data_IF_437640917503
#
_entry.id   IF_437640917503
#
_cell.length_a   1.000
_cell.length_b   1.000
_cell.length_c   1.000
_cell.angle_alpha   90.00
_cell.angle_beta   90.00
_cell.angle_gamma   90.00
#
_symmetry.space_group_name_H-M   'P 1'
#
loop_
_entity.id
_entity.type
_entity.pdbx_description
1 polymer ?
#
# COMPACT_ATOMS: atom_id res chain seq x y z
N UNK A 1 19.55 -87.77 -61.41
CA UNK A 1 20.80 -87.81 -61.49
C UNK A 1 21.31 -87.13 -60.44
N UNK A 2 22.44 -87.12 -59.72
CA UNK A 2 23.26 -86.67 -58.70
C UNK A 2 22.71 -85.36 -57.59
N UNK A 3 22.64 -86.21 -56.48
CA UNK A 3 23.12 -85.90 -55.37
C UNK A 3 24.73 -84.64 -55.12
N UNK A 4 24.89 -84.36 -53.47
CA UNK A 4 24.43 -83.35 -53.24
C UNK A 4 25.43 -81.97 -52.34
N UNK A 5 25.24 -81.40 -51.99
CA UNK A 5 26.01 -80.57 -50.28
C UNK A 5 25.55 -79.23 -49.91
N UNK A 6 24.92 -79.28 -49.03
CA UNK A 6 25.36 -78.65 -47.55
C UNK A 6 26.43 -77.69 -47.49
N UNK A 7 25.55 -77.40 -46.19
CA UNK A 7 25.71 -76.14 -45.48
C UNK A 7 24.65 -75.61 -44.88
N UNK A 8 24.34 -75.79 -43.21
CA UNK A 8 24.25 -75.36 -42.06
C UNK A 8 23.99 -73.80 -41.60
N UNK A 9 23.55 -74.13 -39.85
CA UNK A 9 23.54 -73.04 -39.40
C UNK A 9 22.11 -72.37 -39.25
N UNK A 10 21.03 -72.68 -38.21
CA UNK A 10 21.19 -72.74 -37.22
C UNK A 10 21.58 -71.27 -36.21
N UNK A 11 20.11 -70.81 -35.53
CA UNK A 11 20.34 -69.93 -34.70
C UNK A 11 19.06 -68.84 -34.54
N UNK A 12 18.74 -68.97 -33.15
CA UNK A 12 18.05 -67.88 -32.59
C UNK A 12 16.72 -67.05 -32.73
N UNK A 13 15.73 -67.22 -31.87
CA UNK A 13 15.06 -66.63 -31.40
C UNK A 13 15.51 -65.25 -30.65
N UNK A 14 16.44 -64.36 -31.69
CA UNK A 14 16.44 -63.29 -30.23
C UNK A 14 15.11 -62.25 -29.87
N UNK A 15 14.83 -62.10 -28.91
CA UNK A 15 13.61 -60.96 -27.65
C UNK A 15 14.50 -59.70 -28.14
N UNK A 16 13.58 -59.31 -28.88
CA UNK A 16 13.86 -57.56 -29.18
C UNK A 16 13.20 -56.96 -27.64
N UNK A 17 14.43 -57.04 -26.92
CA UNK A 17 13.72 -56.04 -25.70
C UNK A 17 14.07 -54.64 -26.16
N UNK A 18 13.23 -53.84 -26.60
CA UNK A 18 13.45 -53.01 -27.01
C UNK A 18 13.81 -51.53 -25.51
N UNK A 19 14.99 -51.15 -25.63
CA UNK A 19 15.40 -50.42 -24.84
C UNK A 19 14.54 -49.12 -25.05
N UNK A 20 13.95 -48.65 -23.63
CA UNK A 20 13.48 -47.53 -23.25
C UNK A 20 14.53 -46.30 -23.30
N UNK A 21 13.85 -45.83 -24.13
CA UNK A 21 15.06 -44.26 -23.93
C UNK A 21 14.89 -43.51 -22.52
N UNK A 22 15.48 -42.50 -22.43
CA UNK A 22 15.59 -42.23 -21.34
C UNK A 22 14.62 -41.46 -20.87
N UNK A 23 13.43 -41.20 -20.45
CA UNK A 23 12.39 -40.42 -19.96
C UNK A 23 12.20 -39.28 -19.45
N UNK A 24 12.34 -38.44 -20.55
CA UNK A 24 12.41 -37.05 -20.07
C UNK A 24 11.12 -36.14 -19.49
N UNK A 25 11.07 -35.77 -18.39
CA UNK A 25 10.45 -34.94 -17.35
C UNK A 25 10.73 -33.41 -17.78
N UNK A 26 9.36 -33.28 -18.36
CA UNK A 26 9.74 -31.61 -18.20
C UNK A 26 9.35 -30.90 -17.27
N UNK A 27 10.29 -30.15 -17.32
CA UNK A 27 10.04 -29.23 -15.66
C UNK A 27 8.95 -27.82 -15.82
N UNK A 28 7.81 -27.83 -14.67
CA UNK A 28 6.96 -26.96 -15.14
C UNK A 28 7.78 -25.89 -14.69
N UNK A 29 6.96 -24.73 -15.52
CA UNK A 29 7.25 -23.29 -15.75
C UNK A 29 7.58 -22.73 -14.27
N UNK A 30 8.94 -22.32 -13.75
CA UNK A 30 9.02 -21.84 -12.77
C UNK A 30 8.97 -19.77 -12.96
N UNK A 31 7.63 -19.43 -12.49
CA UNK A 31 7.83 -17.73 -12.33
C UNK A 31 9.43 -16.79 -11.91
N UNK A 32 9.07 -15.84 -12.74
CA UNK A 32 10.68 -15.54 -12.90
C UNK A 32 10.65 -14.65 -11.95
N UNK A 33 11.42 -15.37 -11.57
CA UNK A 33 12.28 -14.11 -9.90
C UNK A 33 12.71 -12.68 -10.49
N UNK A 34 12.31 -11.84 -9.99
CA UNK A 34 12.37 -10.10 -9.64
C UNK A 34 14.16 -10.47 -9.96
N UNK A 35 14.68 -9.69 -10.82
CA UNK A 35 16.53 -8.89 -10.27
C UNK A 35 16.33 -7.83 -9.58
N UNK A 36 17.39 -7.45 -8.59
CA UNK A 36 17.09 -5.89 -8.06
C UNK A 36 18.06 -5.28 -8.66
N UNK A 37 18.49 -4.46 -9.40
CA UNK A 37 19.56 -3.69 -9.72
C UNK A 37 19.93 -2.72 -9.07
N UNK A 38 21.35 -3.29 -8.81
CA UNK A 38 22.58 -2.17 -7.82
C UNK A 38 23.26 -1.32 -9.00
N UNK A 39 23.42 -0.44 -9.19
CA UNK A 39 24.78 0.41 -9.92
C UNK A 39 25.85 0.59 -9.44
N UNK A 40 27.12 0.52 -9.98
CA UNK A 40 28.53 0.62 -9.45
C UNK A 40 29.62 1.00 -10.38
N UNK A 41 30.22 1.77 -9.87
CA UNK A 41 30.99 2.25 -10.86
C UNK A 41 32.74 1.21 -11.45
N UNK A 42 32.78 1.23 -12.70
CA UNK A 42 32.98 0.43 -13.26
C UNK A 42 34.47 0.03 -13.29
N UNK A 43 35.45 -0.68 -12.70
CA UNK A 43 36.61 -1.37 -12.42
C UNK A 43 36.76 -0.88 -11.01
N UNK A 44 35.79 -0.15 -10.30
CA UNK A 44 36.17 0.17 -8.53
C UNK A 44 35.68 -1.11 -7.94
N UNK A 45 36.61 -1.46 -6.43
CA UNK A 45 36.45 -2.24 -5.84
C UNK A 45 34.92 -1.48 -4.91
N UNK A 46 33.93 -2.91 -5.09
CA UNK A 46 33.10 -2.13 -4.12
C UNK A 46 32.35 -3.28 -2.82
N UNK A 47 31.86 -2.91 -1.96
CA UNK A 47 31.48 -4.25 -0.77
C UNK A 47 30.22 -3.91 -0.28
N UNK A 48 29.72 -5.33 -0.25
CA UNK A 48 28.47 -5.49 -0.49
C UNK A 48 27.96 -6.63 0.95
N UNK A 49 26.59 -6.12 1.99
CA UNK A 49 26.80 -6.73 3.04
C UNK A 49 25.33 -8.02 3.05
N UNK A 50 25.41 -8.78 3.15
CA UNK A 50 24.45 -9.64 3.24
C UNK A 50 23.84 -10.07 4.87
N UNK A 51 22.41 -9.99 4.79
CA UNK A 51 22.43 -10.04 6.35
C UNK A 51 21.28 -11.24 6.40
N UNK A 52 20.98 -12.50 6.42
CA UNK A 52 22.35 -13.27 7.41
C UNK A 52 23.21 -13.55 6.93
N UNK A 53 24.44 -14.38 6.81
CA UNK A 53 25.81 -14.72 6.25
C UNK A 53 24.83 -15.83 4.84
N UNK A 54 25.75 -15.58 3.87
CA UNK A 54 25.22 -16.25 2.41
C UNK A 54 26.38 -16.61 1.61
N UNK A 55 26.26 -17.37 0.43
CA UNK A 55 26.56 -17.91 -0.46
C UNK A 55 26.60 -16.98 -1.53
N UNK A 56 27.90 -16.27 -2.40
CA UNK A 56 27.88 -15.37 -3.24
C UNK A 56 28.02 -16.61 -4.63
N UNK A 57 27.29 -16.20 -5.40
CA UNK A 57 27.31 -17.32 -7.02
C UNK A 57 27.04 -15.87 -7.86
N UNK A 58 28.78 -15.75 -8.43
CA UNK A 58 29.11 -14.86 -9.53
C UNK A 58 28.40 -15.60 -10.76
N UNK A 59 27.43 -14.69 -11.54
CA UNK A 59 27.41 -15.76 -12.89
C UNK A 59 27.93 -15.47 -14.02
N UNK A 60 28.52 -13.82 -14.39
CA UNK A 60 28.76 -13.68 -15.74
C UNK A 60 30.19 -13.43 -15.46
N UNK A 61 31.19 -13.55 -16.23
CA UNK A 61 32.82 -13.61 -16.36
C UNK A 61 33.15 -11.93 -16.85
N UNK A 62 32.79 -11.44 -16.22
CA UNK A 62 33.05 -9.78 -16.19
C UNK A 62 32.84 -9.25 -14.55
N UNK A 63 33.01 -10.14 -13.81
CA UNK A 63 32.73 -9.67 -12.72
C UNK A 63 33.90 -10.28 -11.73
N UNK A 64 34.90 -9.98 -10.92
CA UNK A 64 35.50 -10.46 -9.85
C UNK A 64 34.78 -10.40 -8.95
N UNK A 65 34.50 -11.61 -7.84
CA UNK A 65 33.87 -11.30 -6.34
C UNK A 65 34.80 -12.34 -6.04
N UNK A 66 35.20 -11.68 -4.32
CA UNK A 66 35.37 -12.74 -3.18
C UNK A 66 34.31 -12.62 -1.91
N UNK A 67 33.44 -13.84 -1.88
CA UNK A 67 32.97 -13.65 -0.21
C UNK A 67 34.27 -13.58 0.91
N UNK A 68 34.00 -12.73 2.26
CA UNK A 68 34.62 -12.24 2.98
C UNK A 68 34.11 -12.76 4.19
N UNK A 69 34.14 -12.72 5.77
CA UNK A 69 33.80 -12.59 6.99
C UNK A 69 32.31 -13.77 6.64
N UNK A 70 32.98 -15.01 6.69
CA UNK A 70 32.18 -15.96 6.68
C UNK A 70 30.39 -15.91 5.74
N UNK A 71 30.97 -15.22 4.64
CA UNK A 71 29.62 -14.89 3.69
C UNK A 71 28.73 -13.70 4.37
N UNK A 72 29.27 -13.32 5.40
CA UNK A 72 28.47 -11.81 5.53
C UNK A 72 28.79 -10.64 4.68
N UNK A 73 29.99 -10.66 3.98
CA UNK A 73 30.73 -9.51 3.28
C UNK A 73 30.81 -9.96 1.88
N UNK A 74 30.39 -9.12 0.47
CA UNK A 74 31.32 -9.47 -0.52
C UNK A 74 32.60 -8.19 -1.28
N UNK A 75 33.51 -8.39 -1.61
CA UNK A 75 33.94 -7.58 -2.23
C UNK A 75 33.79 -7.83 -3.77
N UNK A 76 33.32 -7.16 -4.68
CA UNK A 76 32.88 -7.33 -5.95
C UNK A 76 33.60 -5.90 -7.05
N UNK A 77 34.31 -6.51 -8.25
CA UNK A 77 34.92 -5.79 -8.83
C UNK A 77 34.30 -5.74 -10.32
N UNK A 78 33.29 -4.82 -10.74
CA UNK A 78 32.65 -4.76 -12.28
C UNK A 78 33.30 -4.44 -12.42
N UNK A 79 33.59 -4.88 -14.25
CA UNK A 79 33.91 -4.49 -15.58
C UNK A 79 32.47 -3.67 -16.18
N UNK A 80 32.49 -3.13 -17.51
CA UNK A 80 31.61 -2.33 -17.49
C UNK A 80 30.27 -3.06 -18.08
N UNK A 81 28.81 -2.78 -18.00
CA UNK A 81 28.16 -3.46 -17.96
C UNK A 81 27.23 -4.15 -17.18
N UNK A 82 26.22 -5.08 -17.50
CA UNK A 82 25.38 -5.91 -16.74
C UNK A 82 25.99 -7.01 -15.83
N UNK A 83 25.97 -7.71 -14.65
CA UNK A 83 26.11 -8.87 -14.18
C UNK A 83 25.94 -9.37 -13.10
N UNK A 84 25.15 -10.75 -13.18
CA UNK A 84 24.15 -11.05 -11.92
C UNK A 84 24.92 -11.92 -11.05
N UNK A 85 24.55 -11.77 -10.09
CA UNK A 85 25.05 -12.43 -8.88
C UNK A 85 23.61 -12.80 -8.17
N UNK A 86 24.26 -13.98 -7.72
CA UNK A 86 22.65 -14.44 -6.77
C UNK A 86 23.39 -15.12 -5.03
N UNK A 87 22.54 -14.53 -4.40
CA UNK A 87 23.09 -14.54 -2.98
C UNK A 87 22.26 -15.26 -2.30
N UNK A 88 22.43 -16.80 -2.04
CA UNK A 88 21.57 -17.53 -1.20
C UNK A 88 21.85 -17.72 0.57
N UNK A 89 20.84 -17.17 1.48
CA UNK A 89 20.98 -17.35 2.66
C UNK A 89 21.08 -18.71 3.10
N UNK A 90 21.41 -19.14 3.95
CA UNK A 90 21.51 -20.03 5.25
C UNK A 90 20.32 -21.17 4.68
N UNK A 91 19.21 -20.14 4.97
CA UNK A 91 17.31 -20.64 5.04
C UNK A 91 17.52 -21.07 3.73
N UNK A 92 18.37 -20.93 2.80
CA UNK A 92 17.95 -21.35 1.58
C UNK A 92 17.35 -20.47 0.16
N UNK A 93 16.72 -19.10 1.57
CA UNK A 93 16.26 -18.51 0.61
C UNK A 93 17.08 -17.41 -0.34
N UNK A 94 17.00 -17.35 -1.63
CA UNK A 94 17.64 -16.26 -2.81
C UNK A 94 17.17 -15.02 -3.24
N UNK A 95 18.14 -14.14 -3.10
CA UNK A 95 18.07 -12.80 -3.96
C UNK A 95 19.27 -12.83 -5.03
N UNK A 96 18.25 -12.31 -6.07
CA UNK A 96 19.15 -12.08 -7.46
C UNK A 96 19.53 -10.52 -7.80
N UNK A 97 20.61 -10.29 -8.11
CA UNK A 97 21.18 -8.68 -8.16
C UNK A 97 21.62 -8.53 -9.31
N UNK A 98 21.42 -7.67 -10.32
CA UNK A 98 22.32 -7.06 -11.75
C UNK A 98 22.81 -5.93 -11.06
N UNK A 99 24.06 -6.02 -10.91
CA UNK A 99 24.96 -5.06 -11.12
C UNK A 99 25.80 -4.31 -12.24
N UNK A 100 25.00 -3.24 -12.24
CA UNK A 100 25.37 -2.47 -13.77
C UNK A 100 26.90 -1.29 -13.43
N UNK A 101 27.33 -1.68 -14.34
CA UNK A 101 28.50 -0.78 -14.35
C UNK A 101 28.76 0.17 -15.77
N UNK A 102 29.06 1.92 -15.75
CA UNK A 102 29.66 2.00 -16.94
C UNK A 102 28.15 2.36 -17.81
N UNK A 103 27.30 2.71 -17.02
CA UNK A 103 25.96 3.70 -17.76
C UNK A 103 26.00 4.91 -17.33
N UNK A 104 24.96 5.57 -18.59
CA UNK A 104 24.65 6.69 -17.91
C UNK A 104 23.66 6.74 -16.95
N UNK A 105 23.80 7.73 -15.87
CA UNK A 105 23.23 7.83 -14.58
C UNK A 105 21.43 7.66 -14.82
N UNK A 106 20.82 7.24 -14.32
CA UNK A 106 19.20 7.37 -14.71
C UNK A 106 18.80 8.56 -14.11
N UNK A 107 18.30 9.42 -15.05
CA UNK A 107 16.95 10.92 -14.67
C UNK A 107 16.46 10.63 -13.65
N UNK A 108 16.26 11.67 -12.93
CA UNK A 108 15.36 11.70 -11.70
C UNK A 108 14.08 11.11 -11.90
N UNK A 109 13.90 9.45 -11.20
CA UNK A 109 12.43 9.14 -11.17
C UNK A 109 11.43 10.42 -11.42
N UNK A 110 10.41 10.21 -12.16
CA UNK A 110 9.34 10.37 -12.10
C UNK A 110 8.26 10.84 -10.56
N UNK A 111 8.13 12.01 -10.66
CA UNK A 111 7.66 11.82 -8.83
C UNK A 111 6.57 10.63 -8.99
N UNK A 112 6.24 9.88 -7.89
CA UNK A 112 4.94 9.10 -8.16
C UNK A 112 4.06 9.28 -7.53
N UNK A 113 2.76 8.90 -8.33
CA UNK A 113 2.08 9.98 -8.66
C UNK A 113 1.30 9.84 -6.74
N UNK A 114 0.72 11.18 -6.21
CA UNK A 114 0.17 11.16 -4.80
C UNK A 114 -1.02 10.64 -4.92
N UNK A 115 -0.94 9.69 -3.89
CA UNK A 115 -2.75 8.99 -4.47
C UNK A 115 -3.43 9.86 -3.79
N UNK A 116 -4.35 10.07 -5.10
CA UNK A 116 -5.18 11.43 -4.53
C UNK A 116 -6.45 11.08 -3.54
N UNK A 117 -6.40 11.24 -2.57
CA UNK A 117 -7.78 11.10 -1.66
C UNK A 117 -8.79 11.03 -2.33
N UNK A 118 -9.76 9.89 -2.27
CA UNK A 118 -10.54 9.05 -3.29
C UNK A 118 -12.06 10.17 -2.72
N UNK A 119 -12.08 10.45 -1.33
CA UNK A 119 -13.16 10.99 -0.81
C UNK A 119 -13.00 12.70 -1.31
N UNK A 120 -11.92 13.47 -1.26
CA UNK A 120 -11.55 14.88 -2.05
C UNK A 120 -11.59 14.42 -3.49
N UNK A 121 -11.52 13.56 -3.93
CA UNK A 121 -12.01 13.77 -5.44
C UNK A 121 -13.26 14.10 -5.65
N UNK A 122 -14.18 13.14 -5.11
CA UNK A 122 -15.86 12.85 -4.97
C UNK A 122 -16.26 14.27 -4.49
N UNK A 123 -15.65 14.86 -3.19
CA UNK A 123 -16.33 16.29 -2.66
C UNK A 123 -15.92 17.16 -3.45
N UNK A 124 -14.95 17.53 -4.97
CA UNK A 124 -14.86 18.30 -5.73
C UNK A 124 -15.96 17.84 -6.81
N UNK A 125 -15.66 16.74 -7.10
CA UNK A 125 -17.20 16.50 -8.01
C UNK A 125 -18.12 17.18 -8.19
N UNK A 126 -18.76 16.69 -6.84
CA UNK A 126 -20.16 16.95 -6.16
C UNK A 126 -20.43 18.47 -6.11
N UNK A 127 -19.12 19.43 -5.69
CA UNK A 127 -18.99 20.86 -5.79
C UNK A 127 -19.16 21.47 -7.29
N UNK A 128 -18.58 20.78 -8.12
CA UNK A 128 -18.94 21.30 -9.02
C UNK A 128 -19.91 21.37 -10.06
N UNK A 129 -20.58 20.28 -9.70
CA UNK A 129 -21.92 20.04 -10.23
C UNK A 129 -22.79 21.01 -9.41
N UNK A 130 -22.74 21.51 -8.09
CA UNK A 130 -23.23 22.84 -7.29
C UNK A 130 -23.85 23.89 -8.28
N UNK A 131 -24.70 24.37 -8.87
CA UNK A 131 -24.88 25.45 -9.55
C UNK A 131 -24.89 26.73 -8.36
N UNK A 132 -25.01 26.49 -6.86
CA UNK A 132 -25.00 27.98 -6.04
C UNK A 132 -24.06 28.49 -6.41
N UNK A 133 -24.22 30.24 -6.80
CA UNK A 133 -23.40 30.94 -6.38
C UNK A 133 -21.86 30.83 -5.32
N UNK A 134 -22.85 30.75 -3.95
CA UNK A 134 -22.01 30.95 -3.01
C UNK A 134 -21.65 29.69 -2.28
N UNK A 135 -21.12 28.83 -3.28
CA UNK A 135 -20.76 27.08 -3.17
C UNK A 135 -18.87 27.23 -2.69
N UNK A 136 -18.38 28.05 -3.05
CA UNK A 136 -17.22 28.54 -2.15
C UNK A 136 -17.24 28.87 -0.66
N UNK A 137 -18.49 29.80 -0.30
CA UNK A 137 -18.18 30.34 0.55
C UNK A 137 -18.99 29.23 1.87
N UNK A 138 -19.70 28.46 1.17
CA UNK A 138 -20.25 27.82 2.31
C UNK A 138 -19.44 26.12 2.50
N UNK A 139 -18.35 26.24 1.25
CA UNK A 139 -17.37 24.92 1.66
C UNK A 139 -16.49 25.43 2.74
N UNK A 140 -16.07 26.78 2.75
CA UNK A 140 -15.29 26.96 3.77
C UNK A 140 -15.79 27.12 5.29
N UNK A 141 -17.13 27.94 5.25
CA UNK A 141 -18.16 27.74 6.72
C UNK A 141 -18.04 25.97 6.79
N UNK A 142 -18.62 25.06 5.91
CA UNK A 142 -18.37 23.67 5.97
C UNK A 142 -17.34 23.16 6.85
N UNK A 143 -16.33 23.40 5.92
CA UNK A 143 -14.69 22.81 6.44
C UNK A 143 -14.37 23.58 7.98
N UNK A 144 -14.93 24.75 8.45
CA UNK A 144 -14.55 25.35 9.86
C UNK A 144 -15.51 24.89 11.00
N UNK A 145 -16.63 24.14 9.68
CA UNK A 145 -17.62 23.51 11.09
C UNK A 145 -17.21 22.20 11.25
N UNK A 146 -16.25 21.50 10.51
CA UNK A 146 -16.03 20.00 10.92
C UNK A 146 -14.62 20.20 11.27
N UNK A 147 -13.45 21.34 11.67
CA UNK A 147 -12.68 21.86 12.29
C UNK A 147 -13.02 21.89 13.67
N UNK A 148 -14.17 22.42 13.96
CA UNK A 148 -15.08 22.73 14.96
C UNK A 148 -15.12 21.55 16.24
N UNK A 149 -15.55 20.59 15.23
CA UNK A 149 -16.61 19.11 15.69
C UNK A 149 -15.14 18.10 16.03
N UNK A 150 -13.94 18.52 15.89
CA UNK A 150 -12.87 18.03 16.15
C UNK A 150 -12.84 18.36 17.79
N UNK A 151 -12.42 19.76 17.90
CA UNK A 151 -12.49 20.15 19.17
C UNK A 151 -13.89 19.60 19.84
N UNK A 152 -14.92 19.70 19.42
CA UNK A 152 -16.46 18.99 20.71
C UNK A 152 -16.19 17.81 21.04
N UNK A 153 -15.87 16.97 19.95
CA UNK A 153 -15.39 15.20 20.00
C UNK A 153 -14.27 15.02 21.30
N UNK A 154 -13.47 16.03 21.66
CA UNK A 154 -12.81 15.97 23.12
C UNK A 154 -13.38 16.63 24.32
N UNK A 155 -14.03 17.23 23.88
CA UNK A 155 -14.74 18.46 24.55
C UNK A 155 -15.00 17.86 26.25
N UNK A 156 -14.52 18.40 27.13
CA UNK A 156 -14.82 17.90 28.60
C UNK A 156 -15.15 18.73 29.05
N UNK A 157 -16.68 18.94 29.79
CA UNK A 157 -16.74 19.83 31.39
C UNK A 157 -16.51 19.01 32.93
N UNK A 158 -16.21 20.23 33.48
CA UNK A 158 -15.99 20.10 35.04
C UNK A 158 -17.60 19.26 35.43
N UNK A 159 -17.18 18.33 36.37
CA UNK A 159 -18.37 17.58 37.21
C UNK A 159 -18.19 17.26 38.82
N UNK A 160 -18.86 17.88 39.19
CA UNK A 160 -18.53 17.18 40.78
C UNK A 160 -19.57 15.60 40.90
N UNK A 161 -18.30 14.40 41.43
CA UNK A 161 -18.84 13.61 41.75
C UNK A 161 -19.73 13.56 43.43
N UNK A 162 -20.19 12.13 43.32
CA UNK A 162 -21.11 12.41 44.72
C UNK A 162 -20.14 12.07 45.96
N UNK A 163 -19.37 12.45 45.51
CA UNK A 163 -18.14 12.09 46.76
C UNK A 163 -17.66 13.87 46.95
N UNK A 164 -18.29 14.48 46.34
CA UNK A 164 -17.81 16.15 46.50
C UNK A 164 -16.89 16.27 45.50
N UNK A 165 -15.64 15.30 45.01
CA UNK A 165 -14.53 15.59 43.79
C UNK A 165 -14.77 15.94 42.63
N UNK A 166 -14.12 16.97 42.38
CA UNK A 166 -14.05 17.63 40.95
C UNK A 166 -13.33 16.28 39.66
N UNK A 167 -14.03 16.32 39.10
CA UNK A 167 -14.11 15.44 37.62
C UNK A 167 -13.99 16.35 36.10
N UNK A 168 -13.51 15.56 35.51
CA UNK A 168 -13.80 15.76 33.61
C UNK A 168 -14.45 14.81 33.49
N UNK A 169 -15.94 14.87 33.05
CA UNK A 169 -16.34 14.22 32.15
C UNK A 169 -16.49 14.25 30.80
N UNK A 170 -16.80 13.74 29.35
CA UNK A 170 -16.86 14.07 28.28
C UNK A 170 -18.31 15.26 28.37
N UNK A 171 -18.59 15.80 27.09
CA UNK A 171 -19.51 16.81 27.26
C UNK A 171 -20.50 16.69 26.57
N UNK A 172 -20.42 15.20 25.96
CA UNK A 172 -21.19 14.62 25.35
C UNK A 172 -21.37 13.28 25.20
N UNK A 173 -22.66 12.62 26.32
CA UNK A 173 -22.55 11.58 26.38
C UNK A 173 -22.88 10.32 25.32
N UNK A 174 -24.20 11.32 24.59
CA UNK A 174 -24.80 10.09 23.38
C UNK A 174 -24.76 11.41 22.49
N UNK A 175 -24.60 10.13 21.40
CA UNK A 175 -24.81 10.26 19.81
C UNK A 175 -25.73 11.50 19.52
N UNK A 176 -26.86 11.34 20.28
CA UNK A 176 -27.98 12.35 20.08
C UNK A 176 -27.48 13.77 20.35
N UNK A 177 -26.80 13.63 21.40
CA UNK A 177 -26.16 15.16 22.14
C UNK A 177 -25.37 16.05 21.17
N UNK A 178 -24.17 15.26 20.83
CA UNK A 178 -23.03 15.43 19.63
C UNK A 178 -23.74 16.24 18.32
N UNK A 179 -24.51 14.96 18.16
CA UNK A 179 -25.70 15.26 16.59
C UNK A 179 -26.27 16.54 16.70
N UNK A 180 -26.73 16.92 17.90
CA UNK A 180 -27.93 18.07 18.18
C UNK A 180 -26.51 19.54 17.96
N UNK A 181 -25.44 19.39 18.78
CA UNK A 181 -24.76 20.35 18.32
C UNK A 181 -24.29 20.86 17.26
N UNK A 182 -24.02 19.81 16.19
CA UNK A 182 -23.39 19.67 15.42
C UNK A 182 -24.09 20.47 14.04
N UNK A 183 -25.65 19.96 14.05
CA UNK A 183 -26.87 20.29 13.76
C UNK A 183 -26.96 21.96 14.13
N UNK A 184 -27.19 22.11 15.33
CA UNK A 184 -27.24 24.04 15.56
C UNK A 184 -26.41 24.49 14.63
N UNK A 185 -24.95 24.46 15.23
CA UNK A 185 -23.82 25.07 14.28
C UNK A 185 -24.09 24.67 13.02
N UNK A 186 -23.96 23.65 12.03
CA UNK A 186 -24.77 23.85 10.69
C UNK A 186 -25.79 24.35 10.32
N UNK A 187 -26.99 24.57 10.83
CA UNK A 187 -27.92 25.30 10.72
C UNK A 187 -27.30 27.16 10.86
N UNK A 188 -26.71 27.33 11.53
CA UNK A 188 -26.37 28.38 12.34
C UNK A 188 -25.61 29.16 11.16
N UNK A 189 -24.84 28.44 10.40
CA UNK A 189 -23.93 28.46 8.91
C UNK A 189 -23.83 28.60 7.83
N UNK A 190 -25.21 27.76 7.68
CA UNK A 190 -25.44 27.37 6.27
C UNK A 190 -27.34 27.27 6.18
N UNK A 191 -27.83 27.91 7.28
CA UNK A 191 -29.04 28.29 6.55
C UNK A 191 -29.05 30.18 5.99
N UNK A 192 -29.63 29.93 4.71
CA UNK A 192 -29.70 31.28 4.06
C UNK A 192 -30.95 32.33 5.04
N UNK A 193 -30.73 33.60 5.10
CA UNK A 193 -32.30 34.07 5.18
C UNK A 193 -33.33 33.74 4.55
N UNK A 194 -34.13 33.46 5.60
CA UNK A 194 -35.44 33.01 4.92
C UNK A 194 -35.32 31.45 5.08
N UNK A 195 -36.87 30.94 4.92
CA UNK A 195 -36.36 29.61 4.13
C UNK A 195 -36.27 28.90 3.09
N UNK A 196 -34.88 29.79 2.57
CA UNK A 196 -34.27 29.25 1.63
C UNK A 196 -33.77 27.78 0.98
N UNK A 197 -33.56 27.41 0.20
CA UNK A 197 -32.77 25.42 0.39
C UNK A 197 -31.95 25.01 0.51
N UNK A 198 -31.49 24.34 1.43
CA UNK A 198 -30.41 23.64 2.05
C UNK A 198 -29.23 23.96 0.68
N UNK A 199 -28.27 24.98 1.11
CA UNK A 199 -26.89 25.20 1.02
C UNK A 199 -26.10 23.69 1.07
N UNK A 200 -25.26 23.46 -0.43
CA UNK A 200 -24.66 22.19 -0.43
C UNK A 200 -25.49 21.22 -0.36
N UNK A 201 -26.13 20.57 -0.71
CA UNK A 201 -27.00 19.60 -0.15
C UNK A 201 -26.61 17.98 -0.19
N UNK A 202 -25.76 17.84 -1.70
CA UNK A 202 -25.50 16.44 -1.92
C UNK A 202 -24.22 16.28 -1.20
N UNK A 203 -22.94 16.87 -1.05
CA UNK A 203 -22.29 17.34 -0.42
C UNK A 203 -22.43 17.11 1.21
N UNK A 204 -23.26 17.91 1.90
CA UNK A 204 -23.54 17.32 3.35
C UNK A 204 -24.04 16.21 3.28
N UNK A 205 -25.11 16.02 2.13
CA UNK A 205 -25.44 14.37 2.78
C UNK A 205 -24.09 13.18 2.79
N UNK A 206 -23.30 13.74 1.75
CA UNK A 206 -22.24 12.60 1.51
C UNK A 206 -21.27 12.56 2.85
N UNK A 207 -21.23 13.97 3.37
CA UNK A 207 -20.46 14.01 4.29
C UNK A 207 -20.83 13.57 5.45
N UNK A 208 -22.66 13.48 5.46
CA UNK A 208 -22.90 12.91 6.76
C UNK A 208 -23.39 11.27 7.00
N UNK A 209 -23.12 10.52 5.93
CA UNK A 209 -23.20 9.45 5.26
C UNK A 209 -21.82 9.29 6.06
N UNK A 210 -20.67 9.47 5.60
CA UNK A 210 -19.14 9.36 6.59
C UNK A 210 -19.46 9.76 8.05
N UNK A 211 -20.25 10.77 8.46
CA UNK A 211 -20.40 10.42 10.12
C UNK A 211 -21.14 9.51 10.50
N UNK A 212 -22.36 9.11 9.98
CA UNK A 212 -23.04 8.17 10.56
C UNK A 212 -22.58 6.87 10.13
N UNK A 213 -22.06 6.41 9.17
CA UNK A 213 -20.90 5.23 9.51
C UNK A 213 -20.18 4.84 10.72
N UNK A 214 -19.87 5.69 11.14
CA UNK A 214 -18.79 5.55 12.54
C UNK A 214 -19.77 6.35 13.87
N UNK A 215 -20.69 6.88 14.35
CA UNK A 215 -21.66 7.73 15.07
C UNK A 215 -22.86 6.23 15.50
N UNK A 216 -23.11 5.68 14.06
CA UNK A 216 -24.25 4.52 14.28
C UNK A 216 -25.38 5.13 13.67
N UNK A 217 -26.70 4.73 13.92
CA UNK A 217 -27.90 5.46 13.46
C UNK A 217 -28.59 5.13 14.71
N UNK A 218 -28.27 4.83 16.25
CA UNK A 218 -28.75 4.82 17.51
C UNK A 218 -28.39 6.27 17.78
N UNK A 219 -29.76 7.21 18.10
CA UNK A 219 -29.47 8.16 19.08
C UNK A 219 -29.16 8.43 20.06
N UNK A 220 -29.70 7.21 21.43
CA UNK A 220 -29.21 7.29 22.49
C UNK A 220 -27.95 6.35 22.62
N UNK A 221 -27.16 5.85 21.69
CA UNK A 221 -26.46 4.97 21.75
C UNK A 221 -25.41 5.93 22.49
N UNK A 222 -24.19 4.89 23.69
CA UNK A 222 -23.73 6.22 24.21
C UNK A 222 -21.94 6.34 23.77
N UNK A 223 -21.85 7.44 23.28
CA UNK A 223 -20.56 7.89 22.71
C UNK A 223 -19.12 7.67 23.85
N UNK A 224 -18.92 6.28 23.42
CA UNK A 224 -17.60 5.82 24.19
C UNK A 224 -16.16 6.57 23.41
N UNK A 225 -15.20 6.21 24.16
CA UNK A 225 -13.52 6.76 23.73
C UNK A 225 -13.38 6.93 22.63
N UNK A 226 -13.75 5.17 22.25
CA UNK A 226 -13.50 4.59 21.04
C UNK A 226 -14.23 5.35 19.26
N UNK A 227 -15.55 5.46 19.90
CA UNK A 227 -16.14 6.27 19.14
C UNK A 227 -15.59 7.78 18.69
N UNK A 228 -15.41 8.30 20.19
CA UNK A 228 -15.09 9.70 20.20
C UNK A 228 -13.79 9.86 19.00
N UNK A 229 -12.64 9.11 19.14
CA UNK A 229 -11.40 8.83 18.63
C UNK A 229 -11.45 8.49 17.10
N UNK A 230 -12.51 7.97 16.76
CA UNK A 230 -13.43 7.46 15.20
C UNK A 230 -13.84 8.78 14.67
N UNK A 231 -14.80 9.60 15.38
CA UNK A 231 -15.35 10.44 15.22
C UNK A 231 -14.55 11.52 14.84
N UNK A 232 -13.25 12.18 15.56
CA UNK A 232 -12.54 13.15 15.85
C UNK A 232 -11.91 12.64 14.41
N UNK A 233 -11.26 11.30 13.84
CA UNK A 233 -10.28 11.30 12.68
C UNK A 233 -11.75 11.72 11.99
N UNK A 234 -12.62 11.32 11.28
CA UNK A 234 -13.44 11.76 10.57
C UNK A 234 -14.09 13.00 10.22
N UNK A 235 -13.89 13.39 11.32
CA UNK A 235 -14.30 14.80 11.17
C UNK A 235 -12.83 15.93 10.82
N UNK A 236 -12.08 15.33 10.88
CA UNK A 236 -10.92 15.73 10.45
C UNK A 236 -9.91 15.35 9.40
N UNK A 237 -10.63 13.86 8.47
CA UNK A 237 -10.11 14.12 7.68
C UNK A 237 -11.38 14.90 6.31
N UNK A 238 -13.00 14.74 6.91
CA UNK A 238 -13.32 15.87 6.13
C UNK A 238 -13.31 17.14 6.14
N UNK A 239 -13.02 17.41 6.98
CA UNK A 239 -12.09 19.06 6.92
C UNK A 239 -11.32 19.11 6.32
N UNK A 240 -10.24 18.22 5.86
CA UNK A 240 -9.06 18.26 4.88
C UNK A 240 -9.64 18.38 3.53
N UNK A 241 -10.37 17.01 3.69
CA UNK A 241 -10.80 16.78 2.00
C UNK A 241 -11.97 17.89 1.52
N UNK A 242 -12.38 18.77 2.36
CA UNK A 242 -13.58 19.99 2.02
C UNK A 242 -12.51 21.05 1.76
N UNK A 243 -11.66 21.18 2.09
CA UNK A 243 -10.76 22.30 2.71
C UNK A 243 -9.79 22.19 0.75
N UNK A 244 -9.33 20.90 0.65
CA UNK A 244 -8.74 20.26 -0.92
C UNK A 244 -9.48 20.90 -1.74
N UNK A 245 -11.10 20.65 -1.61
CA UNK A 245 -11.91 20.82 -2.48
C UNK A 245 -12.46 22.21 -3.06
N UNK A 246 -12.10 23.16 -1.83
CA UNK A 246 -11.90 24.48 -2.45
C UNK A 246 -10.84 25.04 -3.16
N UNK A 247 -9.59 24.47 -3.24
CA UNK A 247 -8.50 25.33 -4.07
C UNK A 247 -8.66 24.57 -5.44
#
# INVERSE_FOLDING_TARGET
>A
MRFPFALLLAGLLAHAAAAAGPEITPLPPVEAAEWKEVRVAAGELVWFQAQPASTWDFIDDGVKGRAVEDGKVAGLVCGPGRHRVIVTARDGSRSRFVFVAGGPEPGPRPPEPVPVDALAKELRDLLAADPSPTKRADLQALSALYALMVGEADATVDDVGPDGQKRKRPAYETAAALNATFVRARDSMLKGPGDAAPRLPALRKRCGDEVAAVAGTDPDAPVTDATRAKLKAVYGRLARAVADAAK
#
